data_IF_786618575558
#
_entry.id   IF_786618575558
#
_cell.length_a   1.000
_cell.length_b   1.000
_cell.length_c   1.000
_cell.angle_alpha   90.00
_cell.angle_beta   90.00
_cell.angle_gamma   90.00
#
_symmetry.space_group_name_H-M   'P 1'
#
loop_
_entity.id
_entity.type
_entity.pdbx_description
1 polymer ?
#
# COMPACT_ATOMS: atom_id res chain seq x y z
N UNK A 1 7.20 0.85 -1.56
CA UNK A 1 7.13 -0.44 -1.68
C UNK A 1 7.13 -0.74 0.15
N UNK A 2 6.55 -1.93 0.48
CA UNK A 2 6.10 -1.56 1.49
C UNK A 2 6.85 -2.98 2.39
N UNK A 3 7.50 -2.67 3.54
CA UNK A 3 8.32 -3.09 3.86
C UNK A 3 7.44 -3.83 5.45
N UNK A 4 8.16 -4.94 5.37
CA UNK A 4 7.52 -5.56 6.81
C UNK A 4 8.38 -5.52 8.13
N UNK A 5 8.54 -5.66 9.24
CA UNK A 5 8.98 -5.77 10.67
C UNK A 5 10.68 -6.59 10.51
N UNK A 6 10.74 -7.44 9.93
CA UNK A 6 12.07 -7.75 9.63
C UNK A 6 13.09 -7.51 8.23
N UNK A 7 12.44 -6.14 7.94
CA UNK A 7 12.77 -5.25 6.85
C UNK A 7 12.80 -6.32 5.31
N UNK A 8 12.51 -7.23 5.11
CA UNK A 8 11.85 -7.86 4.24
C UNK A 8 10.97 -6.99 3.36
N UNK A 9 10.76 -7.31 2.04
CA UNK A 9 9.99 -6.61 1.30
C UNK A 9 8.56 -7.41 1.15
N UNK A 10 7.52 -7.05 1.44
CA UNK A 10 5.80 -7.53 1.80
C UNK A 10 4.95 -7.10 0.31
N UNK A 11 5.38 -6.36 -0.29
CA UNK A 11 4.88 -5.69 -1.77
C UNK A 11 5.57 -4.74 -2.47
N UNK A 12 5.72 -4.85 -3.58
CA UNK A 12 6.03 -3.69 -4.39
C UNK A 12 4.42 -3.32 -5.38
N UNK A 13 4.70 -2.32 -4.60
CA UNK A 13 2.83 -1.17 -5.24
C UNK A 13 3.74 -0.36 -6.45
N UNK A 14 2.59 -0.38 -7.69
CA UNK A 14 2.92 1.03 -9.03
C UNK A 14 1.34 1.23 -9.17
N UNK A 15 1.69 2.71 -9.47
CA UNK A 15 0.30 3.26 -9.38
C UNK A 15 0.72 4.39 -10.99
N UNK A 16 0.20 3.86 -11.44
CA UNK A 16 -0.55 4.75 -12.85
C UNK A 16 -0.94 6.16 -12.53
N UNK A 17 -1.20 7.29 -13.66
CA UNK A 17 -1.87 8.01 -13.39
C UNK A 17 -2.98 8.24 -13.21
N UNK A 18 -3.70 7.04 -13.59
CA UNK A 18 -5.59 6.75 -13.66
C UNK A 18 -5.50 6.12 -12.45
N UNK A 19 -4.66 6.30 -11.48
CA UNK A 19 -4.63 5.48 -10.08
C UNK A 19 -4.99 3.58 -10.40
N UNK A 20 -4.42 3.12 -11.35
CA UNK A 20 -4.24 1.75 -11.93
C UNK A 20 -3.23 1.37 -10.58
N UNK A 21 -4.01 -0.22 -10.01
CA UNK A 21 -2.59 -0.20 -9.62
C UNK A 21 -2.28 -1.91 -9.26
N UNK A 22 -1.09 -1.77 -9.30
CA UNK A 22 -0.48 -3.07 -9.24
C UNK A 22 0.49 -3.60 -7.92
N UNK A 23 0.20 -4.54 -7.23
CA UNK A 23 1.10 -5.22 -6.38
C UNK A 23 2.22 -6.35 -6.95
N UNK A 24 2.94 -6.52 -6.63
CA UNK A 24 3.94 -7.52 -7.19
C UNK A 24 3.76 -8.10 -8.38
N UNK A 25 3.42 -6.96 -9.50
CA UNK A 25 3.30 -6.91 -10.78
C UNK A 25 1.81 -7.45 -11.21
N UNK A 26 0.87 -7.77 -10.10
CA UNK A 26 -0.35 -8.00 -10.33
C UNK A 26 -1.37 -6.85 -9.91
N UNK A 27 -2.51 -6.43 -11.31
CA UNK A 27 -3.19 -6.05 -10.95
C UNK A 27 -4.34 -5.66 -9.89
N UNK A 28 -4.93 -4.85 -9.43
CA UNK A 28 -5.73 -4.89 -7.75
C UNK A 28 -6.84 -4.03 -7.79
N UNK A 29 -8.00 -4.34 -7.54
CA UNK A 29 -9.20 -3.52 -7.39
C UNK A 29 -8.32 -2.44 -6.48
N UNK A 30 -8.61 -1.36 -6.74
CA UNK A 30 -8.32 0.27 -5.67
C UNK A 30 -9.90 0.61 -5.51
N UNK A 31 -9.72 1.69 -4.37
CA UNK A 31 -10.67 2.25 -4.33
C UNK A 31 -10.21 3.53 -3.30
N UNK A 32 -10.89 4.94 -3.83
CA UNK A 32 -10.87 6.08 -2.54
C UNK A 32 -11.48 6.07 -1.40
N UNK A 33 -10.91 6.07 -0.25
CA UNK A 33 -11.66 6.48 1.12
C UNK A 33 -10.53 7.51 1.94
N UNK A 34 -11.86 8.33 2.35
CA UNK A 34 -11.05 9.69 3.39
C UNK A 34 -9.97 9.88 2.61
N UNK A 35 -9.74 10.45 1.59
CA UNK A 35 -8.53 10.83 1.19
C UNK A 35 -7.68 10.00 -0.13
N UNK A 36 -7.07 8.84 0.64
CA UNK A 36 -6.88 8.04 0.70
C UNK A 36 -6.88 6.84 -0.54
N UNK A 37 -6.02 6.84 -1.03
CA UNK A 37 -6.31 4.94 -2.13
C UNK A 37 -6.00 3.72 -1.47
N UNK A 38 -6.74 3.21 -1.33
CA UNK A 38 -6.81 1.58 -0.47
C UNK A 38 -7.21 1.03 -1.45
N UNK A 39 -6.55 -0.70 -1.80
CA UNK A 39 -6.11 -1.46 -2.13
C UNK A 39 -5.58 -2.83 -1.59
N UNK A 40 -5.82 -4.31 -1.71
CA UNK A 40 -5.73 -5.12 -1.03
C UNK A 40 -5.40 -6.63 -2.12
N UNK A 41 -4.18 -7.37 -1.81
CA UNK A 41 -3.52 -8.19 -2.28
C UNK A 41 -3.77 -9.70 -0.87
N UNK A 42 -4.46 -10.12 -1.43
CA UNK A 42 -4.98 -11.19 -0.16
C UNK A 42 -5.49 -10.72 0.92
N UNK A 43 -4.46 -10.82 2.22
CA UNK A 43 -4.68 -10.51 3.45
C UNK A 43 -4.30 -9.31 4.07
N UNK A 44 -3.28 -8.34 2.94
CA UNK A 44 -3.06 -7.24 2.92
C UNK A 44 -3.31 -6.05 2.43
N UNK A 45 -3.90 -5.33 3.17
CA UNK A 45 -4.14 -3.80 2.94
C UNK A 45 -3.64 -2.70 2.71
N UNK A 46 -3.07 -1.62 1.67
CA UNK A 46 -2.61 -1.09 1.61
C UNK A 46 -3.12 0.49 1.33
N UNK A 47 -2.56 1.04 2.48
CA UNK A 47 -3.42 2.91 2.11
C UNK A 47 -1.78 3.48 1.41
N UNK A 48 -2.26 4.61 0.85
CA UNK A 48 -1.41 5.51 -0.22
C UNK A 48 -1.94 6.79 0.49
N UNK A 49 -1.71 7.82 0.96
CA UNK A 49 -2.27 9.37 1.22
C UNK A 49 -2.58 10.09 -0.24
N UNK A 50 -3.13 10.51 -0.51
CA UNK A 50 -3.59 11.40 -1.20
C UNK A 50 -2.84 13.06 -1.22
N UNK A 51 -3.13 13.13 -0.11
CA UNK A 51 -2.15 14.23 0.08
C UNK A 51 -0.74 13.98 0.49
N UNK A 52 0.23 14.94 -0.14
CA UNK A 52 1.35 14.30 -0.03
C UNK A 52 2.27 15.34 0.42
N UNK A 53 1.45 16.24 1.77
CA UNK A 53 2.10 16.79 2.67
C UNK A 53 2.73 16.56 3.89
N UNK A 54 1.81 15.37 4.03
CA UNK A 54 1.55 14.55 4.98
C UNK A 54 2.94 13.51 4.66
N UNK A 55 3.58 13.54 5.43
CA UNK A 55 5.04 12.74 5.78
C UNK A 55 4.87 10.96 5.83
N UNK A 56 5.44 9.67 5.52
CA UNK A 56 5.23 8.93 6.74
C UNK A 56 3.90 8.36 6.87
N UNK A 57 2.94 8.29 6.32
CA UNK A 57 1.46 8.30 6.26
C UNK A 57 1.07 7.04 5.31
N UNK A 58 1.98 6.54 4.72
CA UNK A 58 1.74 5.63 3.64
C UNK A 58 2.11 3.69 4.44
N UNK A 59 0.92 3.46 4.45
CA UNK A 59 0.79 2.23 5.67
C UNK A 59 0.38 0.65 4.53
N UNK A 60 0.38 -0.49 5.42
CA UNK A 60 0.33 -1.67 4.63
C UNK A 60 -0.28 -2.33 6.26
N UNK A 61 -1.40 -2.84 6.37
CA UNK A 61 -1.40 -3.59 7.19
C UNK A 61 -2.03 -5.22 6.60
N UNK A 62 -1.56 -6.25 7.98
CA UNK A 62 -1.76 -7.94 7.53
C UNK A 62 -2.93 -8.33 8.48
N UNK A 63 -4.24 -9.05 8.10
CA UNK A 63 -5.37 -9.60 8.69
C UNK A 63 -4.76 -10.53 9.31
N UNK A 64 -4.20 -11.34 9.01
CA UNK A 64 -4.03 -12.58 9.10
C UNK A 64 -2.46 -13.04 10.15
N UNK A 65 -1.64 -12.01 9.79
CA UNK A 65 -0.39 -11.90 10.46
C UNK A 65 -0.61 -11.08 11.93
N UNK A 66 -1.65 -9.85 11.83
CA UNK A 66 -2.08 -8.97 12.82
C UNK A 66 -0.72 -7.40 13.04
N UNK A 67 0.12 -7.49 11.47
CA UNK A 67 1.29 -6.79 11.43
C UNK A 67 0.89 -5.59 10.40
N UNK A 68 1.43 -4.42 10.45
CA UNK A 68 1.68 -3.46 9.57
C UNK A 68 2.88 -2.62 9.51
N UNK A 69 3.26 -1.97 8.52
CA UNK A 69 4.39 -1.11 7.87
C UNK A 69 4.45 -0.33 7.45
N UNK A 70 5.69 0.62 7.34
CA UNK A 70 5.34 1.68 6.46
C UNK A 70 5.35 1.36 4.56
N UNK A 71 5.21 2.13 3.93
CA UNK A 71 5.20 2.24 2.55
C UNK A 71 6.24 3.13 1.97
N UNK A 72 7.01 2.67 1.65
CA UNK A 72 8.37 4.17 0.94
C UNK A 72 8.63 4.24 -0.49
N UNK A 73 7.70 5.21 -1.13
CA UNK A 73 7.93 5.58 -2.27
C UNK A 73 9.18 5.55 -2.92
N UNK A 74 9.49 5.14 -4.02
CA UNK A 74 10.28 4.85 -5.04
C UNK A 74 10.60 5.91 -6.05
#
# INVERSE_FOLDING_TARGET
VAVGPGGGIVGEIHIDNKEHVKVNGKAVDAKRSDGALVFTQGFITYTIQGDRSLKDEDHWYSSDAGTKGPIYAK
#
